data_IF_932359261172
#
_entry.id   IF_932359261172
#
_cell.length_a   1.000
_cell.length_b   1.000
_cell.length_c   1.000
_cell.angle_alpha   90.00
_cell.angle_beta   90.00
_cell.angle_gamma   90.00
#
_symmetry.space_group_name_H-M   'P 1'
#
loop_
_entity.id
_entity.type
_entity.pdbx_description
1 polymer ?
#
# COMPACT_ATOMS: atom_id res chain seq x y z
N UNK A 1 -11.21 7.02 0.53
CA UNK A 1 -11.60 8.18 1.23
C UNK A 1 -12.01 9.22 0.30
N UNK A 2 -11.58 9.93 -0.32
CA UNK A 2 -12.72 10.96 -1.22
C UNK A 2 -13.58 10.99 -1.91
N UNK A 3 -14.06 9.51 -2.26
CA UNK A 3 -15.45 9.08 -3.37
C UNK A 3 -16.57 9.16 -2.33
N UNK A 4 -16.12 9.13 -1.02
CA UNK A 4 -17.52 9.66 -0.14
C UNK A 4 -17.67 10.73 0.57
N UNK A 5 -16.60 11.58 0.73
CA UNK A 5 -16.29 13.03 0.87
C UNK A 5 -16.80 13.76 0.24
N UNK A 6 -16.48 13.60 -1.22
CA UNK A 6 -16.97 14.90 -2.49
C UNK A 6 -18.56 15.07 -2.24
N UNK A 7 -19.35 13.78 -2.68
CA UNK A 7 -20.75 14.08 -2.19
C UNK A 7 -20.93 14.60 -0.73
N UNK A 8 -20.40 14.26 0.08
CA UNK A 8 -20.94 14.65 1.60
C UNK A 8 -20.67 16.42 1.20
N UNK A 9 -19.87 17.20 1.31
CA UNK A 9 -19.48 18.35 0.76
C UNK A 9 -20.36 18.98 -0.23
N UNK A 10 -20.30 18.61 -1.79
CA UNK A 10 -21.53 18.79 -2.08
C UNK A 10 -22.93 19.01 -1.80
N UNK A 11 -23.71 17.88 -0.96
CA UNK A 11 -24.61 18.45 -0.67
C UNK A 11 -25.00 19.14 0.90
N UNK A 12 -23.92 19.21 1.42
CA UNK A 12 -24.05 20.06 2.53
C UNK A 12 -23.94 21.65 1.97
N UNK A 13 -23.06 21.83 0.65
CA UNK A 13 -23.47 23.11 0.11
C UNK A 13 -24.94 23.40 -0.59
N UNK A 14 -25.81 22.13 -0.93
CA UNK A 14 -26.96 22.63 -1.39
C UNK A 14 -28.07 22.76 -0.31
N UNK A 15 -27.84 22.21 1.37
CA UNK A 15 -28.16 22.32 2.37
C UNK A 15 -28.12 24.23 2.92
N UNK A 16 -26.71 24.77 2.19
CA UNK A 16 -26.71 25.65 3.10
C UNK A 16 -25.91 25.87 4.27
N UNK A 17 -25.50 24.76 4.79
CA UNK A 17 -24.45 24.93 5.77
C UNK A 17 -23.40 25.04 5.64
N UNK A 18 -22.70 25.93 5.50
CA UNK A 18 -21.59 27.10 5.01
C UNK A 18 -20.35 26.40 6.65
N UNK A 19 -20.92 26.22 7.78
CA UNK A 19 -20.14 26.07 8.72
C UNK A 19 -19.53 24.27 8.53
N UNK A 20 -20.44 23.68 7.99
CA UNK A 20 -20.12 21.97 7.57
C UNK A 20 -19.76 22.24 6.43
N UNK A 21 -19.81 22.79 5.44
CA UNK A 21 -18.84 22.64 4.38
C UNK A 21 -17.51 22.97 4.21
N UNK A 22 -16.95 24.12 4.95
CA UNK A 22 -15.85 24.59 5.37
C UNK A 22 -14.78 23.74 6.06
N UNK A 23 -16.13 23.43 6.80
CA UNK A 23 -15.38 21.88 8.49
C UNK A 23 -14.57 20.98 7.34
N UNK A 24 -15.40 20.54 6.29
CA UNK A 24 -15.32 18.93 6.15
C UNK A 24 -14.27 19.43 4.76
N UNK A 25 -14.35 20.23 4.29
CA UNK A 25 -13.22 20.98 3.08
C UNK A 25 -11.73 20.96 3.92
N UNK A 26 -11.78 21.90 4.79
CA UNK A 26 -10.29 21.46 5.35
C UNK A 26 -9.84 20.35 5.73
N UNK A 27 -11.03 19.35 6.70
CA UNK A 27 -10.87 18.43 7.16
C UNK A 27 -10.39 17.28 6.05
N UNK A 28 -10.69 17.63 4.80
CA UNK A 28 -10.99 16.62 3.64
C UNK A 28 -9.18 16.86 2.68
N UNK A 29 -8.89 18.23 2.86
CA UNK A 29 -7.61 18.42 2.26
C UNK A 29 -6.61 18.41 3.51
N UNK A 30 -6.64 18.65 4.78
CA UNK A 30 -5.83 18.88 5.67
C UNK A 30 -5.28 17.17 6.42
N UNK A 31 -6.41 16.63 6.77
CA UNK A 31 -6.17 15.58 7.62
C UNK A 31 -6.38 14.49 6.45
N UNK A 32 -7.47 14.26 5.62
CA UNK A 32 -7.30 12.89 4.69
C UNK A 32 -6.52 13.44 3.41
N UNK A 33 -6.21 14.65 2.97
CA UNK A 33 -4.99 14.75 1.92
C UNK A 33 -3.50 14.11 2.53
N UNK A 34 -3.32 14.94 3.19
CA UNK A 34 -2.20 14.41 4.26
C UNK A 34 -1.49 12.69 4.70
N UNK A 35 -2.68 12.65 5.27
CA UNK A 35 -2.39 10.76 5.31
C UNK A 35 -2.30 10.30 4.28
N UNK A 36 -3.35 10.11 3.47
CA UNK A 36 -3.16 9.62 2.19
C UNK A 36 -2.27 9.57 1.02
N UNK A 37 -1.29 11.13 0.46
CA UNK A 37 -0.73 11.68 -0.25
C UNK A 37 0.56 11.83 0.63
N UNK A 38 0.76 11.90 1.61
CA UNK A 38 2.05 12.04 2.55
C UNK A 38 2.54 10.72 3.01
N UNK A 39 1.62 10.48 4.16
CA UNK A 39 2.20 9.22 5.31
C UNK A 39 2.12 8.62 4.51
N UNK A 40 1.05 7.43 3.60
CA UNK A 40 0.86 6.55 3.02
C UNK A 40 2.33 6.31 2.34
N UNK A 41 2.69 6.96 1.38
CA UNK A 41 3.91 6.68 0.42
C UNK A 41 5.14 6.72 1.05
N UNK A 42 5.03 7.77 2.56
CA UNK A 42 6.30 7.38 3.52
C UNK A 42 6.39 6.26 4.35
N UNK A 43 5.84 5.80 4.62
CA UNK A 43 5.35 4.75 5.15
C UNK A 43 5.88 3.24 4.69
N UNK A 44 4.70 3.54 2.94
CA UNK A 44 4.97 2.68 2.15
C UNK A 44 6.47 2.10 1.60
N UNK A 45 7.09 3.42 1.63
CA UNK A 45 8.60 3.66 0.34
C UNK A 45 9.47 2.98 1.10
N UNK A 46 9.33 2.29 2.70
CA UNK A 46 10.17 1.26 3.45
C UNK A 46 9.88 -0.07 2.80
N UNK A 47 8.71 -0.42 2.36
CA UNK A 47 8.51 -1.75 1.47
C UNK A 47 9.37 -2.12 0.31
N UNK A 48 10.32 -3.39 0.43
CA UNK A 48 11.00 -3.97 -0.22
C UNK A 48 10.75 -3.92 -1.79
N UNK A 49 11.69 -3.36 -2.66
CA UNK A 49 11.76 -2.66 -3.79
C UNK A 49 11.78 -4.28 -4.94
N UNK A 50 10.75 -4.84 -4.80
CA UNK A 50 10.49 -6.04 -5.50
C UNK A 50 9.86 -5.50 -6.29
N UNK A 51 10.59 -6.64 -8.02
CA UNK A 51 10.48 -6.23 -9.38
C UNK A 51 9.42 -6.40 -9.27
N UNK A 52 8.10 -5.30 -10.53
CA UNK A 52 7.32 -5.80 -10.74
C UNK A 52 6.34 -6.79 -10.84
N UNK A 53 7.66 -7.48 -11.87
CA UNK A 53 7.23 -8.94 -13.03
C UNK A 53 7.03 -9.82 -11.47
N UNK A 54 7.71 -9.56 -10.58
CA UNK A 54 7.34 -11.40 -9.35
C UNK A 54 6.69 -11.12 -8.93
N UNK A 55 6.05 -10.18 -8.33
CA UNK A 55 4.97 -9.86 -8.33
C UNK A 55 3.62 -9.89 -8.87
N UNK A 56 3.96 -9.26 -10.05
CA UNK A 56 2.41 -10.10 -11.27
C UNK A 56 3.11 -11.72 -11.23
N UNK A 57 4.11 -12.39 -11.24
CA UNK A 57 3.99 -14.01 -11.57
C UNK A 57 3.40 -14.60 -10.09
N UNK A 58 3.63 -13.88 -9.05
CA UNK A 58 3.52 -14.32 -7.87
C UNK A 58 2.00 -14.22 -7.62
N UNK A 59 1.00 -13.18 -8.13
CA UNK A 59 -0.67 -13.04 -7.89
C UNK A 59 -1.02 -14.30 -9.05
N UNK A 60 -0.10 -13.81 -10.16
CA UNK A 60 -0.80 -15.04 -11.38
C UNK A 60 -0.70 -16.43 -10.67
N UNK A 61 0.33 -16.53 -10.59
CA UNK A 61 0.39 -18.18 -9.97
C UNK A 61 -0.18 -18.34 -8.53
N UNK A 62 -0.10 -17.34 -7.64
CA UNK A 62 -1.21 -17.44 -6.45
C UNK A 62 -2.92 -18.23 -6.84
N UNK A 63 -3.21 -16.94 -7.99
CA UNK A 63 -4.30 -17.63 -8.35
C UNK A 63 -4.66 -18.74 -8.60
N UNK A 64 -3.66 -18.95 -10.26
CA UNK A 64 -4.14 -20.43 -10.31
C UNK A 64 -3.93 -21.20 -9.50
N UNK A 65 -2.95 -21.65 -8.29
CA UNK A 65 -3.06 -22.53 -7.19
C UNK A 65 -4.01 -22.34 -6.26
N UNK A 66 -4.65 -21.44 -5.37
CA UNK A 66 -5.23 -20.97 -4.27
C UNK A 66 -6.78 -20.28 -5.53
N UNK A 67 -7.07 -19.91 -6.15
CA UNK A 67 -8.03 -19.09 -6.87
C UNK A 67 -8.02 -17.95 -6.44
N UNK A 68 -9.41 -17.11 -5.78
CA UNK A 68 -8.96 -15.76 -6.02
C UNK A 68 -8.47 -15.09 -4.64
N UNK A 69 -8.82 -16.27 -3.66
CA UNK A 69 -7.60 -15.95 -2.45
C UNK A 69 -6.24 -15.87 -2.73
N UNK A 70 -6.13 -16.57 -3.66
CA UNK A 70 -4.02 -16.34 -4.42
C UNK A 70 -3.73 -14.77 -4.59
N UNK A 71 -4.91 -14.22 -5.10
CA UNK A 71 -4.35 -12.65 -5.13
C UNK A 71 -3.32 -11.99 -4.22
N UNK A 72 -4.07 -12.60 -2.72
CA UNK A 72 -3.18 -11.64 -1.74
C UNK A 72 -2.01 -13.06 -1.15
N UNK A 73 -2.73 -14.09 -0.95
CA UNK A 73 -1.42 -15.44 -0.61
C UNK A 73 -0.29 -15.41 -1.54
N UNK A 74 -0.54 -15.25 -2.89
CA UNK A 74 0.56 -15.17 -3.82
C UNK A 74 2.17 -14.10 -3.24
N UNK A 75 1.93 -13.38 -3.24
CA UNK A 75 2.46 -11.52 -2.97
C UNK A 75 2.77 -12.38 -1.73
N UNK A 76 2.18 -12.38 -0.63
CA UNK A 76 2.41 -12.65 0.41
C UNK A 76 3.74 -13.70 0.86
N UNK A 77 3.35 -14.66 0.23
CA UNK A 77 4.54 -15.98 0.03
C UNK A 77 5.77 -16.11 -0.98
N UNK A 78 5.99 -14.98 -1.86
CA UNK A 78 7.10 -14.63 -2.51
C UNK A 78 7.10 -13.50 -1.53
N UNK A 79 7.18 -13.09 -1.49
CA UNK A 79 7.92 -11.51 -0.16
C UNK A 79 8.60 -11.98 0.84
N UNK A 80 7.98 -13.09 1.29
CA UNK A 80 8.75 -13.83 2.72
C UNK A 80 9.74 -14.60 1.87
N UNK A 81 9.19 -15.54 0.93
CA UNK A 81 11.21 -16.07 0.15
C UNK A 81 12.01 -15.57 -0.26
N UNK A 82 11.59 -14.26 -1.02
CA UNK A 82 13.29 -13.03 -1.10
C UNK A 82 13.57 -12.19 0.13
N UNK A 83 12.75 -12.15 1.20
CA UNK A 83 13.22 -12.13 2.41
C UNK A 83 14.23 -13.01 3.28
N UNK A 84 13.72 -14.56 3.03
CA UNK A 84 14.76 -15.16 3.29
C UNK A 84 16.09 -15.50 2.70
N UNK A 85 15.81 -15.08 1.68
CA UNK A 85 17.20 -15.27 0.57
C UNK A 85 18.14 -14.23 1.28
N UNK A 86 17.38 -13.09 1.25
CA UNK A 86 18.03 -11.65 1.53
C UNK A 86 19.21 -11.95 2.46
N UNK A 87 18.02 -12.41 3.66
CA UNK A 87 18.62 -12.89 5.07
C UNK A 87 19.83 -14.02 4.89
N UNK A 88 19.92 -15.01 3.84
CA UNK A 88 20.42 -16.09 3.88
C UNK A 88 21.97 -15.46 2.92
N UNK A 89 21.54 -14.49 2.01
CA UNK A 89 23.15 -14.46 1.43
C UNK A 89 23.65 -12.95 2.33
N UNK A 90 23.05 -12.19 3.47
CA UNK A 90 23.43 -11.17 4.17
C UNK A 90 24.22 -12.13 5.15
N UNK A 91 23.61 -12.98 6.11
CA UNK A 91 24.23 -14.07 6.79
C UNK A 91 25.34 -14.99 6.75
N UNK A 92 25.08 -15.59 5.64
CA UNK A 92 25.79 -16.86 5.03
C UNK A 92 26.95 -16.82 3.84
N UNK A 93 26.38 -15.95 3.34
CA UNK A 93 27.27 -15.89 1.72
C UNK A 93 28.43 -14.59 2.53
N UNK A 94 28.00 -13.68 2.91
CA UNK A 94 29.24 -12.45 3.71
C UNK A 94 29.76 -12.82 4.66
N UNK A 95 29.73 -14.11 5.26
CA UNK A 95 30.62 -14.64 6.49
C UNK A 95 31.65 -15.18 6.02
N UNK A 96 31.86 -15.90 4.51
CA UNK A 96 32.61 -17.29 4.13
C UNK A 96 33.96 -16.14 3.15
N UNK A 97 33.70 -15.11 3.06
CA UNK A 97 34.65 -14.27 2.73
C UNK A 97 35.28 -13.51 3.77
N UNK A 98 36.78 -14.15 3.86
CA UNK A 98 37.44 -13.54 5.27
C UNK A 98 38.79 -12.34 4.22
N UNK A 99 38.45 -11.36 4.08
CA UNK A 99 39.40 -10.46 3.32
C UNK A 99 40.80 -11.05 3.63
#
# INVERSE_FOLDING_TARGET
TSIVLVPAVIYSVFVGDWFTVIGLTAWGMLAVGLIDNLLGPYLMSRGTKQHPFVTLIAVLGGIALFGPIGFIVGPVIMSLFLVLLELYNQHIVENEVPE
#
